data_IF_197364207443
#
_entry.id   IF_197364207443
#
_cell.length_a   1.000
_cell.length_b   1.000
_cell.length_c   1.000
_cell.angle_alpha   90.00
_cell.angle_beta   90.00
_cell.angle_gamma   90.00
#
_symmetry.space_group_name_H-M   'P 1'
#
loop_
_entity.id
_entity.type
_entity.pdbx_description
1 polymer ?
#
# COMPACT_ATOMS: atom_id res chain seq x y z
N UNK A 1 -38.20 21.16 -52.37
CA UNK A 1 -36.79 20.95 -52.72
C UNK A 1 -36.06 21.46 -51.90
N UNK A 2 -36.03 22.55 -50.69
CA UNK A 2 -35.51 23.45 -49.99
C UNK A 2 -35.24 22.51 -48.56
N UNK A 3 -36.84 22.37 -48.25
CA UNK A 3 -36.76 22.00 -47.15
C UNK A 3 -36.20 20.74 -46.50
N UNK A 4 -35.92 19.68 -47.25
CA UNK A 4 -35.51 18.34 -47.56
C UNK A 4 -33.77 18.72 -47.28
N UNK A 5 -33.65 19.82 -47.85
CA UNK A 5 -31.77 19.97 -47.93
C UNK A 5 -31.89 20.31 -46.19
N UNK A 6 -32.56 21.48 -46.00
CA UNK A 6 -32.40 22.13 -44.92
C UNK A 6 -32.50 20.96 -43.75
N UNK A 7 -33.20 20.05 -43.84
CA UNK A 7 -33.07 18.64 -42.48
C UNK A 7 -31.64 17.81 -42.76
N UNK A 8 -31.49 17.58 -43.80
CA UNK A 8 -29.91 16.92 -44.18
C UNK A 8 -28.96 17.46 -43.74
N UNK A 9 -28.96 18.95 -43.82
CA UNK A 9 -28.13 19.39 -43.26
C UNK A 9 -27.64 19.34 -41.78
N UNK A 10 -29.52 19.30 -41.19
CA UNK A 10 -29.24 19.45 -39.63
C UNK A 10 -28.77 17.99 -39.11
N UNK A 11 -29.11 17.03 -39.64
CA UNK A 11 -28.58 15.69 -39.31
C UNK A 11 -27.26 15.22 -39.67
N UNK A 12 -26.82 15.99 -40.83
CA UNK A 12 -25.02 15.66 -40.87
C UNK A 12 -24.43 16.18 -39.88
N UNK A 13 -25.10 17.65 -39.35
CA UNK A 13 -24.34 18.36 -38.07
C UNK A 13 -24.60 17.70 -36.84
N UNK A 14 -25.68 16.92 -36.76
CA UNK A 14 -25.75 16.40 -35.34
C UNK A 14 -24.83 14.94 -35.19
N UNK A 15 -24.95 14.37 -36.72
CA UNK A 15 -23.97 12.89 -36.92
C UNK A 15 -22.99 13.53 -36.45
N UNK A 16 -22.11 14.78 -36.81
CA UNK A 16 -20.69 15.09 -36.80
C UNK A 16 -20.35 15.67 -35.29
N UNK A 17 -21.60 16.24 -34.46
CA UNK A 17 -21.73 16.38 -33.35
C UNK A 17 -21.14 15.00 -32.46
N UNK A 18 -22.00 14.01 -32.24
CA UNK A 18 -21.76 13.01 -31.90
C UNK A 18 -20.45 12.24 -31.97
N UNK A 19 -20.39 12.13 -33.37
CA UNK A 19 -19.17 11.72 -33.70
C UNK A 19 -17.67 12.48 -33.14
N UNK A 20 -17.85 13.60 -32.73
CA UNK A 20 -16.57 14.56 -32.21
C UNK A 20 -16.98 14.13 -30.28
N UNK A 21 -18.20 14.31 -29.88
CA UNK A 21 -18.21 13.78 -28.82
C UNK A 21 -17.82 12.38 -28.30
N UNK A 22 -17.73 11.18 -29.18
CA UNK A 22 -16.75 9.76 -28.46
C UNK A 22 -15.66 10.12 -29.33
N UNK A 23 -15.05 11.25 -30.40
CA UNK A 23 -13.85 11.02 -30.06
C UNK A 23 -13.11 11.84 -28.68
N UNK A 24 -13.40 12.68 -28.00
CA UNK A 24 -13.41 13.93 -26.99
C UNK A 24 -13.64 12.56 -25.63
N UNK A 25 -14.82 12.04 -25.77
CA UNK A 25 -14.38 11.15 -24.82
C UNK A 25 -13.90 9.80 -24.71
N UNK A 26 -13.43 9.52 -25.71
CA UNK A 26 -12.20 8.43 -25.75
C UNK A 26 -10.74 8.91 -25.21
N UNK A 27 -9.93 10.08 -25.73
CA UNK A 27 -9.30 10.75 -25.09
C UNK A 27 -9.60 11.06 -23.36
N UNK A 28 -10.94 11.20 -22.85
CA UNK A 28 -11.02 11.26 -21.63
C UNK A 28 -11.13 10.02 -20.64
N UNK A 29 -10.79 8.62 -21.37
CA UNK A 29 -10.49 7.29 -20.69
C UNK A 29 -9.45 7.37 -20.20
N UNK A 30 -8.84 7.31 -19.25
CA UNK A 30 -7.70 7.15 -18.14
C UNK A 30 -7.37 5.91 -18.68
N UNK A 31 -6.16 5.77 -19.61
CA UNK A 31 -5.35 5.10 -19.87
C UNK A 31 -4.65 4.53 -18.13
N UNK A 32 -5.03 3.03 -17.87
CA UNK A 32 -4.58 2.33 -16.40
C UNK A 32 -3.56 1.79 -17.04
N UNK A 33 -2.02 2.72 -17.00
CA UNK A 33 -0.66 2.22 -17.69
C UNK A 33 -0.70 1.23 -15.96
N UNK A 34 -0.38 -0.60 -16.53
CA UNK A 34 0.06 -1.04 -15.12
C UNK A 34 1.48 -1.30 -15.01
N UNK A 35 1.92 -1.30 -13.69
CA UNK A 35 3.58 -1.23 -13.55
C UNK A 35 3.79 -2.60 -12.82
N UNK A 36 4.94 -2.94 -13.72
CA UNK A 36 5.99 -4.16 -13.46
C UNK A 36 6.54 -3.85 -12.15
N UNK A 37 6.09 -4.10 -10.71
CA UNK A 37 6.67 -3.81 -9.64
C UNK A 37 7.78 -4.97 -9.37
N UNK A 38 8.05 -6.08 -10.03
CA UNK A 38 9.13 -6.47 -10.05
C UNK A 38 10.49 -6.42 -10.05
N UNK A 39 10.64 -5.15 -11.22
CA UNK A 39 11.93 -4.25 -11.71
C UNK A 39 12.83 -4.45 -10.84
N UNK A 40 12.85 -3.48 -9.46
CA UNK A 40 13.18 -3.65 -8.35
C UNK A 40 13.77 -4.61 -7.25
N UNK A 41 13.09 -6.16 -7.78
CA UNK A 41 13.62 -6.98 -6.89
C UNK A 41 14.84 -7.42 -6.38
N UNK A 42 15.60 -7.00 -7.85
CA UNK A 42 17.31 -6.76 -7.52
C UNK A 42 18.30 -6.17 -6.93
N UNK A 43 17.49 -5.35 -6.85
CA UNK A 43 18.15 -3.69 -5.41
C UNK A 43 18.57 -4.60 -4.65
N UNK A 44 20.35 -4.54 -4.37
CA UNK A 44 20.45 -4.68 -2.74
C UNK A 44 20.87 -3.38 -1.86
N UNK A 45 20.10 -3.85 -0.80
CA UNK A 45 20.24 -2.67 -0.29
C UNK A 45 20.42 -3.02 1.40
N UNK A 46 21.29 -2.50 2.51
CA UNK A 46 21.74 -2.79 3.83
C UNK A 46 20.00 -2.54 4.34
N UNK A 47 19.89 -4.37 4.94
CA UNK A 47 18.43 -4.21 5.80
C UNK A 47 18.94 -4.89 7.13
N UNK A 48 18.89 -4.15 7.93
CA UNK A 48 19.00 -4.78 8.94
C UNK A 48 18.35 -5.52 9.87
N UNK A 49 18.88 -6.75 9.84
CA UNK A 49 18.15 -7.93 10.51
C UNK A 49 16.75 -8.35 9.52
N UNK A 50 17.33 -8.64 8.43
CA UNK A 50 16.74 -8.90 7.39
C UNK A 50 15.61 -9.59 7.33
N UNK A 51 13.85 -9.41 7.48
CA UNK A 51 13.11 -10.34 7.60
C UNK A 51 12.96 -11.78 6.55
N UNK A 52 12.82 -12.78 7.11
CA UNK A 52 12.31 -14.48 5.74
C UNK A 52 11.43 -13.72 5.53
N UNK A 53 11.15 -13.29 4.03
CA UNK A 53 9.54 -13.27 3.70
C UNK A 53 8.83 -14.08 3.01
N UNK A 54 8.97 -15.21 2.80
CA UNK A 54 9.50 -16.39 1.77
C UNK A 54 7.49 -17.04 1.71
N UNK A 55 7.04 -16.64 2.50
CA UNK A 55 5.83 -17.21 3.10
C UNK A 55 4.88 -16.01 2.02
N UNK A 56 5.47 -15.13 2.10
CA UNK A 56 4.61 -13.90 0.98
C UNK A 56 4.77 -14.71 -0.45
N UNK A 57 3.67 -15.56 -0.83
CA UNK A 57 3.82 -15.99 -2.23
C UNK A 57 4.29 -15.35 -3.33
N UNK A 58 3.14 -13.99 -3.29
CA UNK A 58 3.24 -12.83 -4.60
C UNK A 58 4.49 -11.97 -4.08
N UNK A 59 5.56 -12.09 -3.24
CA UNK A 59 6.22 -11.72 -3.36
C UNK A 59 7.86 -12.13 -4.11
N UNK A 60 7.90 -12.02 -5.36
CA UNK A 60 9.64 -12.45 -6.02
C UNK A 60 10.36 -11.63 -5.51
N UNK A 61 10.95 -11.65 -4.56
CA UNK A 61 12.49 -11.17 -4.34
C UNK A 61 13.36 -11.47 -2.69
N UNK A 62 13.94 -12.45 -3.58
CA UNK A 62 15.04 -12.80 -1.93
C UNK A 62 15.84 -12.06 -1.31
N UNK A 63 15.79 -10.62 -1.65
CA UNK A 63 16.15 -9.72 -0.44
C UNK A 63 15.13 -8.60 -0.07
N UNK A 64 14.54 -8.54 0.40
CA UNK A 64 13.05 -8.05 0.97
C UNK A 64 13.51 -6.82 1.32
N UNK A 65 12.42 -5.28 1.44
CA UNK A 65 13.40 -4.24 1.99
C UNK A 65 12.09 -4.36 3.23
N UNK A 66 12.79 -5.29 4.48
CA UNK A 66 11.65 -5.71 5.50
C UNK A 66 12.88 -6.07 6.54
N UNK A 67 12.93 -5.08 7.81
CA UNK A 67 13.57 -5.97 9.01
C UNK A 67 12.74 -6.45 10.22
N UNK A 68 13.14 -7.32 10.07
CA UNK A 68 11.98 -8.55 11.26
C UNK A 68 12.18 -7.24 12.48
N UNK A 69 11.21 -7.67 13.40
CA UNK A 69 10.67 -6.95 14.27
C UNK A 69 9.73 -7.69 15.31
N UNK A 70 10.00 -8.03 16.66
CA UNK A 70 9.40 -8.88 17.30
C UNK A 70 7.91 -7.78 18.15
N UNK A 71 6.76 -8.50 17.88
CA UNK A 71 5.79 -7.65 18.19
C UNK A 71 6.35 -7.18 19.94
N UNK A 72 6.88 -7.86 20.99
CA UNK A 72 6.72 -7.83 22.47
C UNK A 72 7.95 -6.40 21.92
N UNK A 73 9.20 -6.36 21.19
CA UNK A 73 9.54 -5.39 21.38
C UNK A 73 9.02 -3.86 20.95
N UNK A 74 8.17 -4.10 20.20
CA UNK A 74 7.57 -2.66 19.26
C UNK A 74 6.71 -2.27 20.27
N UNK A 75 5.74 -3.18 21.59
CA UNK A 75 5.52 -3.29 22.47
C UNK A 75 6.48 -2.27 23.77
N UNK A 76 7.21 -3.35 23.78
CA UNK A 76 8.27 -2.49 25.07
C UNK A 76 8.93 -1.26 24.51
N UNK A 77 8.83 -0.73 23.13
CA UNK A 77 9.86 0.43 23.02
C UNK A 77 8.43 1.17 23.13
N UNK A 78 6.98 0.89 22.75
CA UNK A 78 6.24 2.28 22.56
C UNK A 78 6.33 2.52 24.42
N UNK A 79 5.84 0.98 24.87
CA UNK A 79 5.50 1.90 26.34
C UNK A 79 6.58 2.79 26.98
N UNK A 80 7.60 2.90 27.12
CA UNK A 80 9.12 3.29 26.81
C UNK A 80 9.70 4.53 26.35
N UNK A 81 8.84 4.94 25.20
CA UNK A 81 8.80 6.21 24.16
C UNK A 81 9.99 6.17 23.81
N UNK A 82 10.48 4.93 23.35
CA UNK A 82 12.12 4.52 22.39
C UNK A 82 11.55 3.58 21.01
N UNK A 83 10.36 4.38 20.35
CA UNK A 83 10.03 3.56 19.42
C UNK A 83 10.73 4.47 18.22
N UNK A 84 11.58 3.67 17.23
CA UNK A 84 11.82 4.20 16.02
C UNK A 84 11.50 4.67 15.16
N UNK A 85 12.29 5.84 14.53
CA UNK A 85 11.67 6.54 13.74
C UNK A 85 11.63 5.65 12.19
N UNK A 86 10.87 5.58 11.63
CA UNK A 86 10.73 4.93 9.87
C UNK A 86 9.34 3.91 9.92
N UNK A 87 9.08 3.60 8.56
CA UNK A 87 8.22 2.67 8.42
C UNK A 87 7.70 1.83 8.86
N UNK A 88 6.86 1.31 9.68
CA UNK A 88 5.97 -0.14 10.02
C UNK A 88 5.18 -0.86 9.28
N UNK A 89 5.25 -1.89 9.23
CA UNK A 89 4.15 -2.98 8.59
C UNK A 89 3.77 -4.26 9.51
N UNK A 90 2.70 -4.09 9.72
CA UNK A 90 1.94 -5.38 10.50
C UNK A 90 1.48 -6.28 9.72
N UNK A 91 1.67 -7.38 9.57
CA UNK A 91 0.50 -8.33 8.44
C UNK A 91 1.12 -9.94 9.15
N UNK A 92 0.51 -10.66 8.30
CA UNK A 92 0.50 -11.78 8.44
C UNK A 92 0.80 -12.56 6.62
N UNK A 93 1.74 -13.62 6.34
CA UNK A 93 1.27 -13.97 5.05
C UNK A 93 0.28 -14.98 4.73
N UNK A 94 -0.51 -15.41 5.93
CA UNK A 94 -1.82 -15.97 5.63
C UNK A 94 -2.88 -15.45 5.13
N UNK A 95 -2.87 -13.82 5.37
CA UNK A 95 -3.64 -13.00 5.00
C UNK A 95 -3.87 -12.66 3.73
N UNK A 96 -4.61 -12.75 2.83
CA UNK A 96 -4.92 -12.07 1.11
C UNK A 96 -4.31 -10.98 0.81
N UNK A 97 -4.96 -10.33 1.66
CA UNK A 97 -4.65 -8.69 1.66
C UNK A 97 -3.43 -8.13 1.27
N UNK A 98 -2.38 -8.92 2.86
CA UNK A 98 -1.14 -8.88 2.97
C UNK A 98 -0.37 -9.39 1.87
N UNK A 99 -0.34 -10.41 1.20
CA UNK A 99 -0.58 -10.90 0.13
C UNK A 99 0.27 -9.97 -1.39
N UNK A 100 -1.05 -9.03 -1.33
CA UNK A 100 -0.96 -7.94 -1.91
C UNK A 100 -0.71 -7.09 -2.00
N UNK A 101 -0.11 -6.46 -0.51
CA UNK A 101 0.10 -4.96 -0.09
C UNK A 101 1.86 -5.34 -0.02
N UNK A 102 2.60 -6.48 0.24
CA UNK A 102 3.96 -6.58 0.63
C UNK A 102 4.76 -6.10 -0.67
N UNK A 103 4.38 -6.98 -2.13
CA UNK A 103 5.10 -6.97 -3.10
C UNK A 103 5.20 -5.29 -3.54
N UNK A 104 4.10 -4.23 -3.25
CA UNK A 104 3.76 -2.85 -3.59
C UNK A 104 4.89 -1.87 -2.71
N UNK A 105 4.69 -2.13 -1.53
CA UNK A 105 5.41 -1.91 -0.46
C UNK A 105 6.92 -1.89 -0.52
N UNK A 106 7.42 -3.17 -0.74
CA UNK A 106 8.73 -3.69 -1.43
C UNK A 106 9.24 -2.78 -2.67
N UNK A 107 8.58 -2.52 -3.17
CA UNK A 107 9.33 -1.72 -4.82
C UNK A 107 9.08 0.04 -4.33
N UNK A 108 8.01 0.46 -3.19
CA UNK A 108 8.53 1.54 -2.85
C UNK A 108 9.22 1.53 -1.93
N UNK A 109 9.61 1.28 -0.82
CA UNK A 109 10.83 1.13 -0.02
C UNK A 109 11.95 1.21 -0.82
N UNK A 110 11.97 -0.10 -1.45
CA UNK A 110 13.40 -0.04 -2.55
C UNK A 110 13.95 1.35 -3.42
N UNK A 111 12.74 1.61 -4.22
CA UNK A 111 12.78 3.48 -4.89
C UNK A 111 13.56 4.00 -4.22
N UNK A 112 13.06 4.16 -3.04
CA UNK A 112 13.23 5.27 -1.90
C UNK A 112 14.51 4.84 -1.00
N UNK A 113 15.20 3.86 -1.19
CA UNK A 113 16.23 3.35 -0.44
C UNK A 113 15.76 3.16 0.99
N UNK A 114 14.43 3.09 1.57
CA UNK A 114 13.98 2.31 3.35
C UNK A 114 13.85 1.31 3.34
N UNK A 115 13.39 0.87 3.96
CA UNK A 115 13.13 -0.31 4.99
C UNK A 115 11.90 -0.11 6.06
N UNK A 116 11.07 -1.02 5.68
CA UNK A 116 10.00 -1.33 6.85
C UNK A 116 10.43 -2.25 8.46
N UNK A 117 9.94 -1.64 8.98
CA UNK A 117 9.97 -2.36 10.49
C UNK A 117 8.96 -3.70 10.12
N UNK A 118 9.01 -4.65 9.95
CA UNK A 118 7.85 -5.80 10.05
C UNK A 118 7.72 -6.66 11.01
N UNK A 119 6.31 -6.66 11.61
CA UNK A 119 5.92 -7.18 12.58
C UNK A 119 5.02 -8.45 11.89
N UNK A 120 5.32 -9.66 11.96
CA UNK A 120 4.38 -10.69 12.28
C UNK A 120 3.14 -11.13 13.28
N UNK A 121 2.21 -10.98 12.86
CA UNK A 121 1.16 -10.88 14.15
C UNK A 121 0.63 -12.35 14.47
N UNK A 122 1.43 -13.51 14.03
CA UNK A 122 1.38 -14.52 14.51
C UNK A 122 3.02 -15.23 14.99
N UNK A 123 3.68 -14.29 14.81
CA UNK A 123 5.28 -14.32 15.55
C UNK A 123 5.23 -14.49 16.50
N UNK A 124 4.34 -14.63 17.50
CA UNK A 124 4.17 -13.95 19.05
C UNK A 124 2.83 -15.24 19.76
N UNK A 125 3.44 -16.23 20.28
CA UNK A 125 1.99 -16.88 21.73
C UNK A 125 2.61 -16.03 22.47
N UNK A 126 1.97 -14.90 22.64
CA UNK A 126 2.11 -14.12 23.93
C UNK A 126 1.77 -14.58 25.19
N UNK A 127 2.28 -15.77 25.60
CA UNK A 127 2.23 -16.28 27.05
C UNK A 127 1.41 -17.85 26.66
N UNK A 128 0.64 -18.09 25.64
CA UNK A 128 0.53 -19.23 25.42
C UNK A 128 -0.71 -18.73 24.77
N UNK A 129 -1.58 -17.97 25.17
CA UNK A 129 -3.05 -17.73 25.36
C UNK A 129 -2.75 -16.90 23.79
N UNK A 130 -3.91 -17.22 23.05
CA UNK A 130 -4.76 -16.50 21.50
C UNK A 130 -5.03 -15.19 21.33
N UNK A 131 -4.78 -14.72 22.57
CA UNK A 131 -5.58 -13.21 22.75
C UNK A 131 -4.33 -12.24 22.42
N UNK A 132 -3.25 -12.16 21.73
CA UNK A 132 -2.26 -11.86 20.80
C UNK A 132 -3.02 -10.45 19.94
N UNK A 133 -4.35 -11.06 19.62
CA UNK A 133 -5.60 -9.69 18.79
C UNK A 133 -5.06 -9.03 19.86
N UNK A 134 -5.73 -8.67 21.25
CA UNK A 134 -6.70 -7.81 21.76
C UNK A 134 -5.60 -6.71 22.54
N UNK A 135 -4.22 -7.11 22.84
CA UNK A 135 -3.42 -6.54 23.15
C UNK A 135 -2.82 -5.87 22.29
N UNK A 136 -2.48 -6.32 21.00
CA UNK A 136 -2.06 -5.67 19.99
C UNK A 136 -3.10 -4.58 19.31
N UNK A 137 -4.24 -4.55 19.17
CA UNK A 137 -5.43 -3.72 19.03
C UNK A 137 -5.28 -2.93 20.21
N UNK A 138 -5.37 -3.00 21.30
CA UNK A 138 -5.28 -1.83 22.43
C UNK A 138 -4.39 -1.25 21.98
N UNK A 139 -2.61 -1.53 22.07
CA UNK A 139 -1.59 -0.76 21.81
C UNK A 139 -2.07 0.20 20.44
N UNK A 140 -2.16 -0.69 19.08
CA UNK A 140 -2.25 0.23 18.39
C UNK A 140 -3.38 1.03 18.33
N UNK A 141 -4.77 1.22 18.66
CA UNK A 141 -5.69 1.92 19.06
C UNK A 141 -5.38 3.12 19.52
N UNK A 142 -4.51 2.86 20.74
CA UNK A 142 -4.02 3.90 21.48
C UNK A 142 -2.73 4.63 21.42
N UNK A 143 -2.18 3.96 20.23
CA UNK A 143 -1.01 4.82 19.79
C UNK A 143 -1.15 5.11 18.26
N UNK A 144 -1.71 4.97 17.89
CA UNK A 144 -2.41 5.33 16.37
C UNK A 144 -2.98 6.57 16.84
N UNK A 145 -4.03 6.48 18.09
CA UNK A 145 -5.02 7.09 18.33
C UNK A 145 -6.03 7.29 17.32
N UNK A 146 -6.72 5.57 16.72
CA UNK A 146 -7.24 5.59 15.58
C UNK A 146 -7.97 4.40 16.12
N UNK A 147 -9.08 4.46 16.40
CA UNK A 147 -9.91 3.72 16.77
C UNK A 147 -10.48 2.80 15.45
N UNK A 148 -10.04 2.93 14.42
CA UNK A 148 -10.40 2.34 12.89
C UNK A 148 -9.51 0.73 13.06
N UNK A 149 -8.14 1.29 13.56
CA UNK A 149 -6.89 0.10 13.25
C UNK A 149 -7.46 -1.70 14.00
N UNK A 150 -8.62 -2.25 13.28
CA UNK A 150 -8.83 -3.20 13.30
C UNK A 150 -8.66 -4.40 12.62
N UNK A 151 -8.20 -3.77 11.39
CA UNK A 151 -7.87 -4.98 10.43
C UNK A 151 -5.89 -5.27 9.84
N UNK A 152 -5.43 -5.99 9.50
CA UNK A 152 -4.55 -6.02 8.88
C UNK A 152 -4.67 -6.02 7.13
N UNK A 153 -3.59 -6.09 6.26
CA UNK A 153 -2.04 -5.24 6.84
C UNK A 153 -2.46 -4.04 7.38
N UNK A 154 -1.00 -3.28 8.39
CA UNK A 154 -1.08 -1.74 8.65
C UNK A 154 0.00 -1.37 8.03
N UNK A 155 0.02 -0.46 7.60
CA UNK A 155 1.29 0.41 7.27
C UNK A 155 1.51 2.26 7.65
N UNK A 156 2.05 2.36 8.53
CA UNK A 156 2.21 3.50 9.26
C UNK A 156 4.09 4.05 9.15
N UNK A 157 4.13 5.64 9.73
CA UNK A 157 5.37 5.83 9.68
C UNK A 157 5.49 6.43 11.10
N UNK A 158 5.84 6.28 11.65
CA UNK A 158 6.73 6.79 12.76
C UNK A 158 7.82 8.13 12.73
N UNK A 159 7.76 9.51 13.49
CA UNK A 159 8.28 10.26 13.09
C UNK A 159 8.48 10.87 14.78
N UNK A 160 9.31 11.17 14.92
CA UNK A 160 9.61 11.75 15.98
C UNK A 160 8.68 10.97 17.55
N UNK A 161 8.57 10.09 17.52
CA UNK A 161 8.00 9.45 18.34
C UNK A 161 6.27 9.40 18.60
N UNK A 162 5.97 9.89 17.08
CA UNK A 162 4.89 10.01 16.46
C UNK A 162 4.36 9.68 15.22
N UNK A 163 3.03 8.88 15.30
CA UNK A 163 2.23 8.19 14.13
C UNK A 163 2.02 9.70 13.14
N UNK A 164 2.74 9.63 11.84
CA UNK A 164 2.27 10.88 11.04
C UNK A 164 1.59 10.63 9.87
N UNK A 165 1.61 9.21 9.46
CA UNK A 165 0.87 9.02 8.50
C UNK A 165 0.54 7.42 8.34
N UNK A 166 -0.81 6.69 8.43
CA UNK A 166 -1.48 5.78 8.45
C UNK A 166 -2.49 5.27 7.13
N UNK A 167 -2.39 3.94 6.89
CA UNK A 167 -2.88 3.60 5.82
C UNK A 167 -3.50 2.19 5.93
N UNK A 168 -5.47 2.66 6.02
CA UNK A 168 -5.96 1.40 6.27
C UNK A 168 -7.28 0.87 4.44
N UNK A 169 -6.74 1.76 4.06
CA UNK A 169 -7.42 1.39 2.81
C UNK A 169 -6.75 0.91 1.65
N UNK A 170 -7.08 -1.09 1.70
CA UNK A 170 -6.25 -2.01 0.32
C UNK A 170 -6.93 -1.70 -0.76
N UNK A 171 -6.22 -0.43 -1.87
CA UNK A 171 -7.34 -0.58 -3.20
C UNK A 171 -7.81 -2.00 -3.71
N UNK A 172 -8.73 -1.94 -3.77
CA UNK A 172 -9.93 -3.36 -3.65
C UNK A 172 -9.45 -3.59 -5.36
N UNK A 173 -8.70 -3.09 -6.23
CA UNK A 173 -7.77 -3.09 -7.38
C UNK A 173 -6.76 -3.95 -7.33
N UNK A 174 -6.26 -3.76 -5.55
CA UNK A 174 -5.10 -5.07 -5.46
C UNK A 174 -5.20 -6.77 -5.53
N UNK A 175 -6.54 -6.55 -5.42
CA UNK A 175 -6.80 -8.21 -5.01
C UNK A 175 -7.07 -8.73 -6.42
N UNK A 176 -7.13 -7.86 -7.47
CA UNK A 176 -7.00 -8.73 -9.32
C UNK A 176 -5.50 -8.58 -9.71
N UNK A 177 -4.70 -8.14 -8.65
CA UNK A 177 -3.09 -8.39 -9.50
C UNK A 177 -2.76 -7.06 -10.23
N UNK A 178 -3.65 -6.22 -10.58
CA UNK A 178 -3.73 -5.18 -11.38
C UNK A 178 -3.21 -3.90 -11.02
N UNK A 179 -1.42 -4.02 -10.46
CA UNK A 179 -1.32 -2.99 -9.89
C UNK A 179 -1.03 -1.33 -11.02
N UNK A 180 -1.40 -0.29 -10.46
CA UNK A 180 -1.54 0.79 -11.12
C UNK A 180 -0.36 1.88 -10.85
N UNK A 181 -0.24 3.01 -11.57
CA UNK A 181 0.60 3.84 -11.30
C UNK A 181 0.21 4.92 -10.22
N UNK A 182 -1.33 5.04 -10.04
CA UNK A 182 -1.56 5.64 -8.74
C UNK A 182 -1.83 4.92 -7.77
N UNK A 183 -2.25 3.49 -7.82
CA UNK A 183 -1.85 2.80 -6.93
C UNK A 183 -0.12 2.99 -5.74
N UNK A 184 0.80 2.76 -6.96
CA UNK A 184 2.16 3.35 -6.39
C UNK A 184 2.49 4.30 -5.73
N UNK A 185 1.93 5.39 -6.06
CA UNK A 185 1.85 6.99 -5.84
C UNK A 185 1.53 6.96 -4.24
N UNK A 186 0.16 6.30 -3.98
CA UNK A 186 -0.23 5.97 -2.66
C UNK A 186 0.42 5.65 -2.07
N UNK A 187 1.51 4.40 -2.12
CA UNK A 187 2.08 4.43 -1.22
C UNK A 187 3.29 5.12 -1.14
N UNK A 188 3.91 5.88 -1.92
CA UNK A 188 5.11 6.58 -2.23
C UNK A 188 4.76 7.95 -1.41
N UNK A 189 3.34 8.57 -1.51
CA UNK A 189 3.09 9.29 -0.32
C UNK A 189 2.59 8.77 1.15
N UNK A 190 2.85 7.95 1.05
CA UNK A 190 2.51 6.89 2.56
C UNK A 190 3.87 6.44 3.19
N UNK A 191 4.81 6.35 2.64
CA UNK A 191 6.41 6.13 2.71
C UNK A 191 7.23 7.80 2.77
N UNK A 192 6.89 8.36 2.50
CA UNK A 192 7.40 10.33 2.38
C UNK A 192 7.19 11.05 3.36
N UNK A 193 8.54 10.46 4.32
CA UNK A 193 8.53 11.50 5.48
C UNK A 193 8.70 13.07 5.09
N UNK A 194 8.21 13.98 4.96
CA UNK A 194 7.74 15.63 5.39
C UNK A 194 9.33 15.94 5.88
N UNK A 195 10.55 16.11 4.84
CA UNK A 195 11.46 16.81 5.51
C UNK A 195 11.22 18.37 5.27
N UNK A 196 10.67 18.58 6.69
CA UNK A 196 10.47 19.88 6.95
C UNK A 196 12.31 21.16 7.00
#
# INVERSE_FOLDING_TARGET
MKKSERYIKKIKLFVLVILCCFIIFSMFQKKNDYVNINILNNINMKVPNRANMNEYKRLNDKKPAFSKMKLLDFINMTKNNKVKNGVYYIGNPTCYSCQNVVPILNYVLKEKKLYAYYINVHDSKYNGKDNLNDELKYYLRNFLEDKTVMYIPVVFIIDNNKVVKYCDNIDQRLLQGKITQQTLNSYRDIVSIKND
#
